data_IF_762863945966
#
_entry.id   IF_762863945966
#
_cell.length_a   1.000
_cell.length_b   1.000
_cell.length_c   1.000
_cell.angle_alpha   90.00
_cell.angle_beta   90.00
_cell.angle_gamma   90.00
#
_symmetry.space_group_name_H-M   'P 1'
#
loop_
_entity.id
_entity.type
_entity.pdbx_description
1 polymer ?
#
# COMPACT_ATOMS: atom_id res chain seq x y z
N UNK A 1 -11.37 19.31 -56.33
CA UNK A 1 -12.62 18.66 -56.06
C UNK A 1 -12.60 16.83 -57.31
N UNK A 2 -13.00 16.08 -56.35
CA UNK A 2 -12.87 15.38 -54.90
C UNK A 2 -12.18 14.10 -55.20
N UNK A 3 -11.93 13.50 -54.25
CA UNK A 3 -11.69 11.79 -54.50
C UNK A 3 -12.84 11.63 -53.50
N UNK A 4 -13.25 10.54 -54.30
CA UNK A 4 -14.22 9.62 -53.24
C UNK A 4 -14.91 8.47 -54.59
N UNK A 5 -15.28 7.47 -54.42
CA UNK A 5 -15.50 6.41 -52.74
C UNK A 5 -13.76 5.61 -53.44
N UNK A 6 -13.33 5.25 -51.93
CA UNK A 6 -12.73 3.95 -51.89
C UNK A 6 -14.11 2.73 -51.94
N UNK A 7 -14.04 1.84 -52.86
CA UNK A 7 -14.85 0.96 -52.90
C UNK A 7 -15.72 0.60 -51.55
N UNK A 8 -17.08 0.49 -51.62
CA UNK A 8 -17.42 0.01 -50.44
C UNK A 8 -17.23 -1.01 -49.14
N UNK A 9 -16.30 -1.91 -49.81
CA UNK A 9 -16.17 -3.06 -49.31
C UNK A 9 -14.75 -3.18 -48.37
N UNK A 10 -13.82 -1.98 -49.10
CA UNK A 10 -12.41 -1.81 -48.75
C UNK A 10 -12.60 -0.98 -47.32
N UNK A 11 -13.52 0.38 -47.31
CA UNK A 11 -13.65 1.10 -46.46
C UNK A 11 -14.18 0.23 -45.16
N UNK A 12 -15.49 -0.76 -45.24
CA UNK A 12 -15.51 -1.55 -44.39
C UNK A 12 -14.61 -2.53 -43.80
N UNK A 13 -13.76 -2.82 -44.62
CA UNK A 13 -12.38 -4.03 -43.93
C UNK A 13 -11.61 -2.86 -43.02
N UNK A 14 -11.09 -1.65 -43.50
CA UNK A 14 -10.32 -0.83 -43.03
C UNK A 14 -10.94 -0.30 -41.75
N UNK A 15 -12.33 -0.44 -41.62
CA UNK A 15 -13.63 0.05 -39.86
C UNK A 15 -13.15 -1.48 -39.11
N UNK A 16 -13.38 -2.64 -39.47
CA UNK A 16 -13.20 -3.77 -39.53
C UNK A 16 -11.85 -4.31 -38.72
N UNK A 17 -10.73 -3.82 -38.97
CA UNK A 17 -9.35 -3.85 -38.84
C UNK A 17 -8.95 -2.84 -37.51
N UNK A 18 -8.99 -1.43 -37.79
CA UNK A 18 -9.34 -0.99 -37.01
C UNK A 18 -10.18 -1.15 -35.56
N UNK A 19 -10.89 -1.05 -35.64
CA UNK A 19 -12.19 -2.02 -34.44
C UNK A 19 -11.44 -3.21 -34.21
N UNK A 20 -10.90 -4.21 -34.57
CA UNK A 20 -9.89 -5.06 -34.09
C UNK A 20 -8.26 -4.25 -33.37
N UNK A 21 -8.13 -3.33 -34.44
CA UNK A 21 -6.97 -2.99 -33.05
C UNK A 21 -7.46 -2.27 -32.22
N UNK A 22 -8.40 -1.22 -31.55
CA UNK A 22 -9.03 -0.42 -30.89
C UNK A 22 -9.49 -1.81 -29.97
N UNK A 23 -9.70 -2.88 -30.14
CA UNK A 23 -10.51 -4.28 -29.08
C UNK A 23 -9.13 -4.38 -28.94
N UNK A 24 -8.25 -4.77 -29.45
CA UNK A 24 -6.93 -5.31 -28.44
C UNK A 24 -6.28 -3.97 -27.57
N UNK A 25 -6.54 -3.11 -27.80
CA UNK A 25 -6.02 -2.04 -26.86
C UNK A 25 -6.45 -1.76 -25.36
N UNK A 26 -8.10 -1.98 -25.88
CA UNK A 26 -9.18 -2.07 -25.11
C UNK A 26 -8.89 -2.96 -24.03
N UNK A 27 -8.55 -4.17 -24.44
CA UNK A 27 -8.41 -5.24 -23.85
C UNK A 27 -6.56 -4.89 -23.27
N UNK A 28 -5.97 -4.57 -23.48
CA UNK A 28 -4.22 -4.38 -23.15
C UNK A 28 -4.75 -2.95 -21.79
N UNK A 29 -5.56 -2.39 -22.22
CA UNK A 29 -5.82 -0.93 -21.05
C UNK A 29 -6.32 -1.81 -20.04
N UNK A 30 -7.44 -2.81 -19.90
CA UNK A 30 -8.43 -3.50 -19.27
C UNK A 30 -7.67 -4.29 -18.11
N UNK A 31 -6.68 -4.93 -18.82
CA UNK A 31 -5.59 -5.75 -18.36
C UNK A 31 -4.82 -5.01 -16.83
N UNK A 32 -3.85 -3.84 -17.79
CA UNK A 32 -3.57 -3.20 -17.12
C UNK A 32 -4.18 -2.54 -15.69
N UNK A 33 -5.38 -1.92 -16.14
CA UNK A 33 -6.05 -1.48 -15.08
C UNK A 33 -6.49 -2.19 -13.69
N UNK A 34 -7.30 -3.84 -14.48
CA UNK A 34 -7.17 -4.95 -13.09
C UNK A 34 -5.73 -5.57 -12.63
N UNK A 35 -4.63 -5.56 -12.88
CA UNK A 35 -3.75 -5.35 -11.95
C UNK A 35 -3.01 -4.39 -11.24
N UNK A 36 -3.46 -3.46 -11.33
CA UNK A 36 -3.06 -1.90 -10.51
C UNK A 36 -4.58 -2.18 -9.84
N UNK A 37 -5.61 -2.53 -9.74
CA UNK A 37 -6.65 -2.65 -8.94
C UNK A 37 -6.41 -4.11 -7.74
N UNK A 38 -5.67 -4.94 -8.32
CA UNK A 38 -5.62 -6.08 -7.70
C UNK A 38 -4.27 -5.49 -6.92
N UNK A 39 -3.30 -5.14 -6.82
CA UNK A 39 -2.25 -4.32 -6.12
C UNK A 39 -2.85 -3.31 -5.19
N UNK A 40 -3.67 -2.19 -5.53
CA UNK A 40 -4.47 -1.80 -4.73
C UNK A 40 -4.81 -2.32 -3.67
N UNK A 41 -5.74 -3.22 -3.49
CA UNK A 41 -6.53 -4.42 -2.82
C UNK A 41 -5.64 -5.11 -1.92
N UNK A 42 -4.22 -6.09 -2.66
CA UNK A 42 -3.31 -6.32 -1.29
C UNK A 42 -2.80 -5.28 -0.84
N UNK A 43 -2.86 -4.04 -0.90
CA UNK A 43 -1.84 -2.94 -0.52
C UNK A 43 -2.72 -2.64 1.20
N UNK A 44 -4.39 -2.67 0.72
CA UNK A 44 -5.51 -2.21 1.77
C UNK A 44 -5.92 -3.32 2.85
N UNK A 45 -5.35 -4.51 1.95
CA UNK A 45 -5.41 -5.87 3.25
C UNK A 45 -4.59 -5.80 3.73
N UNK A 46 -2.93 -5.18 3.77
CA UNK A 46 -1.76 -5.57 4.40
C UNK A 46 -2.13 -4.76 5.03
N UNK A 47 -2.39 -3.20 5.27
CA UNK A 47 -2.56 -1.69 5.75
C UNK A 47 -3.53 -2.43 7.37
N UNK A 48 -4.97 -2.64 6.53
CA UNK A 48 -6.37 -3.38 7.33
C UNK A 48 -5.23 -4.49 8.84
N UNK A 49 -4.38 -5.52 8.25
CA UNK A 49 -3.81 -6.37 8.85
C UNK A 49 -2.79 -5.90 9.76
N UNK A 50 -1.82 -5.02 9.31
CA UNK A 50 -0.61 -3.96 10.20
C UNK A 50 -1.15 -2.97 11.48
N UNK A 51 -2.71 -2.36 10.98
CA UNK A 51 -3.39 -1.62 11.62
C UNK A 51 -3.91 -2.47 13.20
N UNK A 52 -4.86 -3.71 12.72
CA UNK A 52 -5.36 -4.89 13.97
C UNK A 52 -4.21 -4.93 14.86
N UNK A 53 -2.93 -5.61 14.26
CA UNK A 53 -1.64 -5.90 14.86
C UNK A 53 -1.15 -4.96 15.47
N UNK A 54 -1.11 -3.07 15.57
CA UNK A 54 -0.97 -2.14 16.11
C UNK A 54 -2.00 -2.04 16.94
N UNK A 55 -3.37 -1.78 17.40
CA UNK A 55 -4.09 -2.05 18.17
C UNK A 55 -4.00 -2.84 19.12
N UNK A 56 -4.10 -4.36 18.79
CA UNK A 56 -3.71 -5.43 20.19
C UNK A 56 -2.16 -4.82 20.99
N UNK A 57 -1.42 -4.66 20.51
CA UNK A 57 -0.81 -4.31 20.63
C UNK A 57 -0.36 -3.26 21.91
N UNK A 58 -0.92 -2.17 21.55
CA UNK A 58 -1.58 -0.85 21.94
C UNK A 58 -2.07 -1.14 23.20
N UNK A 59 -2.85 -1.92 23.08
CA UNK A 59 -3.67 -2.78 23.77
C UNK A 59 -3.01 -3.54 25.36
N UNK A 60 -2.40 -3.96 24.88
CA UNK A 60 -1.66 -4.49 25.71
C UNK A 60 -0.44 -4.04 26.52
N UNK A 61 0.08 -3.28 25.99
CA UNK A 61 0.75 -2.13 26.57
C UNK A 61 0.11 -1.14 27.25
N UNK A 62 -1.33 -0.30 26.83
CA UNK A 62 -1.84 0.42 27.77
C UNK A 62 -2.30 -0.50 28.92
N UNK A 63 -2.53 -1.95 28.99
CA UNK A 63 -3.46 -2.34 30.31
C UNK A 63 -1.53 -2.57 30.81
N UNK A 64 -0.34 -2.61 30.47
CA UNK A 64 0.83 -2.90 31.32
C UNK A 64 1.39 -1.59 31.81
N UNK A 65 1.17 -0.64 30.95
CA UNK A 65 1.66 1.07 31.50
C UNK A 65 0.43 0.84 32.78
N UNK A 66 -0.51 0.65 32.82
CA UNK A 66 -1.70 1.28 33.66
C UNK A 66 -1.40 1.25 34.86
N UNK A 67 -0.38 -0.50 35.07
CA UNK A 67 -0.11 -0.99 36.50
C UNK A 67 1.32 -0.39 36.91
N UNK A 68 1.74 0.30 35.71
CA UNK A 68 3.09 1.21 36.03
C UNK A 68 3.50 2.51 36.03
N UNK A 69 2.02 3.13 35.58
CA UNK A 69 1.93 4.77 35.08
C UNK A 69 2.22 5.41 36.46
N UNK A 70 1.63 5.05 37.71
CA UNK A 70 1.60 5.56 38.75
C UNK A 70 3.57 5.74 39.25
N UNK A 71 4.32 4.95 38.63
CA UNK A 71 5.59 4.72 39.35
C UNK A 71 6.41 5.44 38.33
N UNK A 72 6.02 5.55 36.88
CA UNK A 72 6.40 6.50 36.04
C UNK A 72 6.05 8.15 36.29
N UNK A 73 4.66 8.04 36.32
CA UNK A 73 4.64 9.50 36.80
C UNK A 73 5.23 10.06 37.90
N UNK A 74 5.44 9.10 38.69
CA UNK A 74 6.66 10.16 40.22
C UNK A 74 8.21 10.22 39.78
N UNK A 75 8.83 9.71 38.31
CA UNK A 75 9.93 9.99 38.34
C UNK A 75 9.96 11.44 37.52
N UNK A 76 11.38 12.29 37.91
CA UNK A 76 11.70 13.56 37.34
C UNK A 76 11.24 14.02 35.84
N UNK A 77 10.98 14.66 35.22
CA UNK A 77 10.70 14.82 33.97
C UNK A 77 11.90 14.61 33.03
N UNK A 78 13.11 15.14 33.52
CA UNK A 78 13.81 14.54 32.43
C UNK A 78 14.49 13.08 32.47
N UNK A 79 13.96 12.25 33.49
CA UNK A 79 14.25 11.17 33.34
C UNK A 79 13.20 10.17 32.85
N UNK A 80 11.78 10.96 32.16
CA UNK A 80 10.78 10.34 32.13
C UNK A 80 11.70 10.57 30.10
N UNK A 81 11.78 11.66 29.87
CA UNK A 81 11.93 12.09 28.57
C UNK A 81 12.92 11.20 28.03
N UNK A 82 14.37 10.68 28.61
CA UNK A 82 15.34 10.06 28.68
C UNK A 82 14.66 8.47 28.66
N UNK A 83 13.68 8.05 29.15
CA UNK A 83 13.69 6.37 28.82
C UNK A 83 12.52 6.48 27.41
N UNK A 84 11.75 7.56 27.07
CA UNK A 84 10.87 7.80 26.26
C UNK A 84 11.81 7.59 24.78
N UNK A 85 12.76 8.17 24.70
CA UNK A 85 13.52 8.58 23.90
C UNK A 85 14.57 7.03 23.35
N UNK A 86 15.05 6.84 24.55
CA UNK A 86 16.02 5.06 24.49
C UNK A 86 14.93 4.17 23.56
N UNK A 87 13.75 3.71 24.34
CA UNK A 87 12.87 2.95 23.20
C UNK A 87 12.28 3.14 21.98
N UNK A 88 12.12 4.62 22.09
CA UNK A 88 11.92 4.79 20.45
C UNK A 88 13.51 4.77 19.72
N UNK A 89 14.35 4.77 19.84
CA UNK A 89 15.27 4.43 19.09
C UNK A 89 15.74 2.80 19.18
N UNK A 90 15.16 2.10 20.25
CA UNK A 90 15.41 0.75 19.95
C UNK A 90 14.35 -0.50 18.73
N UNK A 91 13.05 0.24 19.15
CA UNK A 91 11.99 0.09 18.35
C UNK A 91 12.47 0.30 16.69
N UNK A 92 13.17 1.60 16.79
CA UNK A 92 13.50 2.07 15.14
C UNK A 92 14.90 0.96 15.10
N UNK A 93 16.20 0.62 15.57
CA UNK A 93 16.49 0.11 15.70
C UNK A 93 16.26 -1.21 15.01
N UNK A 94 15.48 -1.68 15.97
CA UNK A 94 14.91 -3.18 15.69
C UNK A 94 14.09 -3.37 14.42
N UNK A 95 13.10 -2.37 14.17
CA UNK A 95 12.40 -2.25 12.82
C UNK A 95 13.40 -1.98 11.47
N UNK A 96 14.76 -1.69 11.40
CA UNK A 96 15.90 -1.52 10.75
C UNK A 96 16.22 -2.73 10.37
N UNK A 97 16.27 -3.99 11.40
CA UNK A 97 17.20 -5.11 11.52
C UNK A 97 16.66 -5.93 11.13
N UNK A 98 14.67 -5.45 11.80
CA UNK A 98 13.76 -7.09 10.91
C UNK A 98 13.76 -6.85 9.76
N UNK A 99 13.51 -5.52 9.37
CA UNK A 99 13.52 -4.94 7.74
C UNK A 99 14.56 -6.23 6.43
N UNK A 100 15.80 -5.73 7.50
CA UNK A 100 16.94 -6.51 6.45
C UNK A 100 17.10 -8.22 6.53
N UNK A 101 16.62 -8.32 7.78
CA UNK A 101 16.56 -9.85 8.15
C UNK A 101 15.19 -10.50 7.03
N UNK A 102 14.08 -9.93 6.53
CA UNK A 102 13.26 -10.42 5.71
C UNK A 102 13.82 -10.23 4.47
N UNK A 103 14.27 -9.49 4.33
CA UNK A 103 15.50 -9.34 2.66
C UNK A 103 16.17 -10.31 2.41
N UNK A 104 16.91 -11.14 3.27
CA UNK A 104 17.83 -12.03 3.31
C UNK A 104 17.46 -13.28 3.46
#
# INVERSE_FOLDING_TARGET
MGKTPTEPEELRREIEQTRSELGETVEALAARADVKARAQEAVEEARAEVRERVHSAVDTVAYQMGKQRARFAKLDPRVRVGIVAALAGVLTLLMVRQARRRRS
#
